data_IF_475872304767
#
_entry.id   IF_475872304767
#
_cell.length_a   1.000
_cell.length_b   1.000
_cell.length_c   1.000
_cell.angle_alpha   90.00
_cell.angle_beta   90.00
_cell.angle_gamma   90.00
#
_symmetry.space_group_name_H-M   'P 1'
#
loop_
_entity.id
_entity.type
_entity.pdbx_description
1 polymer ?
#
# COMPACT_ATOMS: atom_id res chain seq x y z
N UNK A 1 19.29 -3.59 -17.03
CA UNK A 1 19.49 -3.41 -15.57
C UNK A 1 20.85 -3.03 -15.43
N UNK A 2 21.28 -1.64 -16.17
CA UNK A 2 22.68 -1.00 -16.03
C UNK A 2 23.07 -0.54 -14.73
N UNK A 3 24.28 -0.08 -14.52
CA UNK A 3 25.08 0.94 -13.18
C UNK A 3 24.30 2.26 -13.54
N UNK A 4 23.41 2.91 -14.35
CA UNK A 4 22.61 3.96 -14.17
C UNK A 4 21.48 4.33 -13.71
N UNK A 5 20.95 2.64 -13.96
CA UNK A 5 19.33 2.66 -12.97
C UNK A 5 19.70 2.54 -11.42
N UNK A 6 20.37 2.11 -11.10
CA UNK A 6 20.86 2.06 -9.72
C UNK A 6 21.00 3.59 -9.28
N UNK A 7 21.58 4.18 -9.76
CA UNK A 7 21.80 6.18 -9.36
C UNK A 7 21.03 6.81 -9.25
N UNK A 8 20.02 6.19 -10.12
CA UNK A 8 18.19 7.16 -10.18
C UNK A 8 17.22 6.24 -9.64
N UNK A 9 17.68 4.69 -8.88
CA UNK A 9 16.70 4.33 -8.50
C UNK A 9 17.01 4.44 -6.53
N UNK A 10 18.11 4.00 -6.23
CA UNK A 10 18.65 4.49 -4.67
C UNK A 10 18.03 5.79 -3.96
N UNK A 11 18.15 6.35 -4.77
CA UNK A 11 17.40 8.39 -4.64
C UNK A 11 16.11 8.24 -4.31
N UNK A 12 15.19 7.75 -5.20
CA UNK A 12 13.92 7.84 -4.85
C UNK A 12 13.80 6.68 -3.97
N UNK A 13 14.53 5.58 -3.91
CA UNK A 13 14.04 4.41 -2.56
C UNK A 13 14.49 5.03 -1.32
N UNK A 14 15.41 5.62 -1.04
CA UNK A 14 16.08 6.92 0.00
C UNK A 14 14.73 7.59 0.25
N UNK A 15 14.08 8.65 -0.63
CA UNK A 15 13.15 9.16 -0.22
C UNK A 15 11.74 8.88 0.27
N UNK A 16 11.50 7.47 -0.62
CA UNK A 16 10.27 6.77 -0.68
C UNK A 16 10.28 6.23 1.17
N UNK A 17 11.35 5.86 1.73
CA UNK A 17 11.30 5.20 2.71
C UNK A 17 11.73 6.23 4.09
N UNK A 18 12.23 7.55 3.77
CA UNK A 18 11.67 8.22 4.55
C UNK A 18 10.63 8.78 5.04
N UNK A 19 9.81 9.23 4.18
CA UNK A 19 8.41 9.45 4.14
C UNK A 19 7.63 8.36 4.77
N UNK A 20 7.72 6.79 4.28
CA UNK A 20 7.80 5.64 4.78
C UNK A 20 7.37 6.00 6.60
N UNK A 21 8.95 6.02 7.02
CA UNK A 21 9.25 6.19 8.13
C UNK A 21 8.75 7.05 8.79
N UNK A 22 8.26 8.34 8.51
CA UNK A 22 7.60 9.22 9.14
C UNK A 22 6.11 9.03 9.36
N UNK A 23 5.30 8.25 8.36
CA UNK A 23 4.08 7.86 8.44
C UNK A 23 2.99 8.95 7.59
N UNK A 24 3.91 9.30 6.46
CA UNK A 24 3.51 9.97 5.55
C UNK A 24 2.97 9.23 4.46
N UNK A 25 1.39 9.13 4.40
CA UNK A 25 1.04 8.01 3.54
C UNK A 25 0.47 8.44 2.35
N UNK A 26 0.42 10.03 2.48
CA UNK A 26 0.09 10.68 1.33
C UNK A 26 1.14 10.55 0.40
N UNK A 27 2.49 11.48 0.79
CA UNK A 27 3.60 11.28 -0.29
C UNK A 27 4.18 9.78 -0.51
N UNK A 28 3.93 8.89 0.41
CA UNK A 28 4.10 7.44 -0.17
C UNK A 28 3.33 6.98 -1.33
N UNK A 29 2.11 7.43 -1.46
CA UNK A 29 1.14 7.36 -2.15
C UNK A 29 1.17 7.70 -3.86
N UNK A 30 2.05 9.30 -3.50
CA UNK A 30 2.13 10.34 -4.74
C UNK A 30 3.51 9.42 -5.60
N UNK A 31 4.59 9.17 -4.68
CA UNK A 31 5.24 8.65 -5.11
C UNK A 31 5.80 7.29 -5.92
N UNK A 32 4.72 6.31 -5.48
CA UNK A 32 4.65 5.17 -5.48
C UNK A 32 3.49 5.30 -7.11
N UNK A 33 2.57 6.11 -7.41
CA UNK A 33 1.95 6.51 -8.19
C UNK A 33 2.27 6.95 -9.59
N UNK A 34 3.36 8.00 -9.09
CA UNK A 34 4.70 8.25 -10.21
C UNK A 34 5.15 7.02 -10.64
N UNK A 35 5.64 6.55 -10.19
CA UNK A 35 6.15 5.02 -10.24
C UNK A 35 5.69 4.25 -11.16
N UNK A 36 4.62 4.09 -10.72
CA UNK A 36 3.51 3.11 -11.83
C UNK A 36 3.12 4.02 -13.02
N UNK A 37 2.91 5.19 -13.50
CA UNK A 37 2.36 5.62 -14.56
C UNK A 37 2.61 5.11 -15.61
N UNK A 38 3.78 5.08 -15.92
CA UNK A 38 4.03 3.90 -17.67
C UNK A 38 3.37 2.75 -17.28
N UNK A 39 3.10 1.83 -16.43
CA UNK A 39 2.64 0.30 -16.18
C UNK A 39 1.32 0.02 -15.60
N UNK A 40 0.53 0.98 -15.93
CA UNK A 40 -0.78 0.89 -15.20
C UNK A 40 -1.26 -0.68 -14.61
N UNK A 41 -0.82 -1.49 -15.98
CA UNK A 41 -1.77 -2.53 -15.63
C UNK A 41 -0.79 -3.38 -14.46
N UNK A 42 0.54 -2.91 -14.47
CA UNK A 42 1.07 -3.20 -13.64
C UNK A 42 0.89 -3.42 -11.87
N UNK A 43 0.67 -2.02 -12.12
CA UNK A 43 -0.13 -1.18 -10.63
C UNK A 43 -1.70 -2.10 -10.10
N UNK A 44 -2.36 -2.44 -11.06
CA UNK A 44 -3.68 -3.43 -11.03
C UNK A 44 -3.28 -4.55 -10.43
N UNK A 45 -2.19 -5.27 -11.22
CA UNK A 45 -1.98 -6.67 -10.85
C UNK A 45 -1.14 -6.77 -9.44
N UNK A 46 -0.06 -5.80 -9.15
CA UNK A 46 0.88 -5.87 -8.15
C UNK A 46 0.32 -5.18 -6.78
N UNK A 47 -0.80 -4.57 -6.75
CA UNK A 47 -1.21 -3.14 -5.30
C UNK A 47 -2.89 -3.29 -5.62
N UNK A 48 -3.09 -3.13 -6.45
CA UNK A 48 -4.67 -3.41 -6.54
C UNK A 48 -5.75 -4.58 -6.43
N UNK A 49 -5.71 -5.32 -7.21
CA UNK A 49 -6.16 -6.49 -7.44
C UNK A 49 -5.68 -7.30 -5.84
N UNK A 50 -4.63 -7.68 -5.40
CA UNK A 50 -3.66 -8.12 -4.00
C UNK A 50 -4.26 -7.21 -3.18
N UNK A 51 -4.53 -6.04 -3.03
CA UNK A 51 -4.85 -5.37 -1.98
C UNK A 51 -6.43 -5.69 -1.60
N UNK A 52 -7.23 -5.80 -2.70
CA UNK A 52 -8.85 -6.57 -2.89
C UNK A 52 -8.83 -8.09 -2.36
N UNK A 53 -8.17 -8.90 -2.65
CA UNK A 53 -7.52 -9.99 -2.43
C UNK A 53 -7.42 -9.77 -0.77
N UNK A 54 -7.04 -9.34 -0.01
CA UNK A 54 -6.02 -9.18 0.99
C UNK A 54 -7.96 -9.41 2.27
N UNK A 55 -8.96 -8.57 1.34
CA UNK A 55 -10.00 -8.39 2.15
C UNK A 55 -10.94 -9.51 2.86
N UNK A 56 -10.79 -10.08 2.39
CA UNK A 56 -11.80 -11.86 2.51
C UNK A 56 -11.28 -12.35 4.24
N UNK A 57 -9.78 -12.68 4.28
CA UNK A 57 -9.03 -13.27 5.01
C UNK A 57 -9.33 -11.91 6.11
N UNK A 58 -9.28 -10.84 6.32
CA UNK A 58 -9.53 -9.50 7.37
C UNK A 58 -10.96 -9.66 7.69
N UNK A 59 -11.42 -9.53 7.01
CA UNK A 59 -12.87 -9.76 6.93
C UNK A 59 -13.19 -11.11 7.95
N UNK A 60 -12.77 -12.36 7.66
CA UNK A 60 -12.68 -13.28 8.33
C UNK A 60 -12.18 -13.36 9.72
N UNK A 61 -11.26 -12.53 10.10
CA UNK A 61 -10.73 -12.11 11.34
C UNK A 61 -11.30 -11.46 11.93
N UNK A 62 -11.90 -10.23 11.74
CA UNK A 62 -12.92 -9.36 11.95
C UNK A 62 -14.22 -10.01 12.63
N UNK A 63 -14.50 -11.13 12.22
CA UNK A 63 -15.80 -11.77 12.43
C UNK A 63 -15.23 -12.66 13.37
N UNK A 64 -14.02 -13.39 13.81
CA UNK A 64 -13.95 -13.71 15.27
C UNK A 64 -14.01 -13.03 16.14
N UNK A 65 -13.50 -14.08 17.72
CA UNK A 65 -14.00 -13.35 18.83
C UNK A 65 -12.83 -12.69 19.30
N UNK A 66 -11.46 -12.96 18.56
CA UNK A 66 -10.57 -13.17 19.27
C UNK A 66 -9.75 -11.82 18.40
N UNK A 67 -9.13 -10.60 19.04
CA UNK A 67 -8.34 -9.58 18.56
C UNK A 67 -7.16 -9.93 17.43
N UNK A 68 -7.37 -9.29 16.45
CA UNK A 68 -6.15 -9.98 15.55
C UNK A 68 -5.45 -8.72 15.31
N UNK A 69 -3.90 -9.11 14.89
CA UNK A 69 -2.82 -8.02 14.78
C UNK A 69 -2.35 -8.28 12.77
N UNK A 70 -3.06 -7.47 12.55
CA UNK A 70 -2.10 -7.48 11.08
C UNK A 70 -1.36 -6.91 10.31
N UNK A 71 -0.06 -7.33 10.45
CA UNK A 71 1.20 -6.39 9.63
C UNK A 71 0.98 -6.81 8.22
N UNK A 72 1.64 -4.92 7.56
CA UNK A 72 1.51 -5.29 6.30
C UNK A 72 2.84 -4.32 5.56
N UNK A 73 3.04 -4.26 4.29
CA UNK A 73 3.97 -3.34 3.55
C UNK A 73 3.55 -2.64 3.55
N UNK A 74 3.93 -1.02 2.61
CA UNK A 74 3.27 0.12 2.82
C UNK A 74 2.22 -0.03 1.34
N UNK A 75 2.66 -0.71 0.33
CA UNK A 75 1.63 -0.31 -0.24
C UNK A 75 0.19 -1.40 -0.28
N UNK A 76 0.11 -1.88 1.01
CA UNK A 76 -1.53 -2.19 1.58
C UNK A 76 -2.13 -0.58 2.10
N UNK A 77 -1.26 -0.01 2.80
CA UNK A 77 -1.84 1.62 3.36
C UNK A 77 -2.30 2.78 2.70
N UNK A 78 -1.15 2.61 1.73
CA UNK A 78 -2.10 3.94 0.53
C UNK A 78 -2.63 3.69 -0.52
N UNK A 79 -3.27 4.93 -0.85
CA UNK A 79 -4.12 4.62 -2.52
C UNK A 79 -5.61 4.46 -1.85
N UNK A 80 -6.62 4.78 -2.54
CA UNK A 80 -8.08 4.49 -2.49
C UNK A 80 -8.17 2.79 -2.29
N UNK A 81 -7.74 1.84 -3.10
CA UNK A 81 -7.54 0.55 -2.89
C UNK A 81 -6.66 0.06 -1.83
N UNK A 82 -5.61 1.29 -1.05
CA UNK A 82 -5.67 0.18 0.39
C UNK A 82 -6.22 -0.32 1.19
N UNK A 83 -6.07 -1.00 1.91
CA UNK A 83 -6.62 -1.66 2.84
C UNK A 83 -7.46 -1.28 3.67
N UNK A 84 -6.95 -0.17 4.49
CA UNK A 84 -7.74 0.59 5.48
C UNK A 84 -9.03 0.99 4.77
N UNK A 85 -8.70 2.09 3.31
CA UNK A 85 -9.82 2.62 2.62
C UNK A 85 -10.56 1.86 2.41
N UNK A 86 -10.01 0.57 1.72
CA UNK A 86 -11.55 -0.56 1.58
C UNK A 86 -12.04 -0.69 2.61
N UNK A 87 -11.68 -1.39 3.69
CA UNK A 87 -12.37 -1.10 4.94
C UNK A 87 -12.90 -0.21 5.52
N UNK A 88 -13.12 0.82 5.16
CA UNK A 88 -14.11 1.73 5.56
C UNK A 88 -15.12 2.44 4.09
N UNK A 89 -14.87 2.03 2.93
CA UNK A 89 -15.70 1.93 1.81
C UNK A 89 -16.82 0.57 2.22
N UNK A 90 -16.22 -0.50 3.09
CA UNK A 90 -17.24 -1.39 3.13
C UNK A 90 -17.85 -0.97 4.64
N UNK A 91 -17.83 -0.02 5.08
CA UNK A 91 -18.70 0.60 6.40
C UNK A 91 -18.24 0.20 7.58
N UNK A 92 -16.72 -0.36 7.77
CA UNK A 92 -16.55 -0.70 9.17
C UNK A 92 -15.59 1.21 9.60
N UNK A 93 -15.51 0.88 11.19
CA UNK A 93 -14.98 2.07 11.86
C UNK A 93 -13.74 2.09 11.87
N UNK A 94 -12.85 2.71 11.36
CA UNK A 94 -11.13 2.67 11.67
C UNK A 94 -10.72 3.44 12.11
N UNK A 95 -9.98 3.76 13.36
CA UNK A 95 -9.01 4.84 14.40
C UNK A 95 -7.93 4.78 13.86
N UNK A 96 -7.35 5.72 13.44
CA UNK A 96 -5.74 6.36 13.89
C UNK A 96 -5.20 7.00 14.96
#
# INVERSE_FOLDING_TARGET
YSLIDLETVIPELDELLEHWRAGEVAAVEALMAEGFDEFPELLDKMVTDRNRTWMAPIEGLLAGESNAMVVVGALHLVGEDGVVNLLRKKGYTVER
#
